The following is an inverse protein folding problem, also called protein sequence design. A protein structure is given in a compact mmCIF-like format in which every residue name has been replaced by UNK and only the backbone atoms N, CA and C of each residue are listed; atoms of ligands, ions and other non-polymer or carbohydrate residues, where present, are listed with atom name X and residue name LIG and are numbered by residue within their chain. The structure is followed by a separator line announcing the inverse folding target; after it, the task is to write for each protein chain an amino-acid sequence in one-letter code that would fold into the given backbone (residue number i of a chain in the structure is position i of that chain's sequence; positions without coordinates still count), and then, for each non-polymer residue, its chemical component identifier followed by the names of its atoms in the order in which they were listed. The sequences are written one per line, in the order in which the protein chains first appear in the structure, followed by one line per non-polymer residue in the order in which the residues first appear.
data_IF_643991801018
#
_entry.id   IF_643991801018
#
_cell.length_a   1.000
_cell.length_b   1.000
_cell.length_c   1.000
_cell.angle_alpha   90.00
_cell.angle_beta   90.00
_cell.angle_gamma   90.00
#
_symmetry.space_group_name_H-M   'P 1'
#
loop_
_entity.id
_entity.type
_entity.pdbx_description
1 polymer ?
#
# COMPACT_ATOMS: atom_id res chain seq x y z
N UNK A 1 -5.72 34.75 11.50
CA UNK A 1 -3.90 35.11 11.00
C UNK A 1 -3.61 35.51 10.04
N UNK A 2 -2.63 36.11 9.56
CA UNK A 2 -2.75 37.41 8.69
C UNK A 2 -1.24 38.11 8.76
N UNK A 3 -1.32 38.61 7.72
CA UNK A 3 0.00 40.25 7.87
C UNK A 3 -0.87 40.91 7.32
N UNK A 4 -0.84 41.72 8.46
CA UNK A 4 -1.96 43.31 8.12
C UNK A 4 -1.25 44.43 8.18
N UNK A 5 0.13 44.72 8.00
CA UNK A 5 0.93 45.72 8.01
C UNK A 5 0.76 46.77 8.49
N UNK A 6 -0.01 46.30 10.39
CA UNK A 6 -0.43 47.50 10.95
C UNK A 6 1.26 47.83 11.43
N UNK A 7 2.30 48.21 11.41
CA UNK A 7 3.69 48.37 11.84
C UNK A 7 4.12 49.45 12.95
N UNK A 8 2.39 50.42 13.07
CA UNK A 8 3.05 51.23 14.20
C UNK A 8 1.94 50.84 15.33
N UNK A 9 1.33 49.87 15.63
CA UNK A 9 0.73 49.43 16.47
C UNK A 9 1.88 48.79 17.44
N UNK A 10 1.77 49.18 18.81
CA UNK A 10 2.79 48.52 19.84
C UNK A 10 1.45 47.31 20.34
N UNK A 11 1.54 46.84 20.14
CA UNK A 11 0.34 45.21 20.75
C UNK A 11 1.02 44.81 22.27
N UNK A 12 1.54 45.45 22.77
CA UNK A 12 2.21 45.12 24.66
C UNK A 12 1.37 46.37 25.18
N UNK A 13 0.97 47.44 24.72
CA UNK A 13 0.77 48.76 25.33
C UNK A 13 -0.86 49.22 24.73
N UNK A 14 -1.39 48.78 23.52
CA UNK A 14 -2.34 48.71 22.38
C UNK A 14 -2.46 50.10 22.13
N UNK A 15 -1.56 50.63 21.88
CA UNK A 15 -1.64 52.21 21.01
C UNK A 15 -0.98 52.38 19.26
N UNK A 16 -1.01 52.89 19.38
CA UNK A 16 -0.51 53.60 17.73
C UNK A 16 -0.91 54.80 17.70
N UNK A 17 0.17 55.42 16.54
CA UNK A 17 -0.05 56.72 16.10
C UNK A 17 -0.86 56.88 15.10
N UNK A 18 -0.80 56.10 14.06
CA UNK A 18 -1.84 55.83 12.60
C UNK A 18 -2.90 55.94 12.76
N UNK A 19 -3.93 56.91 12.21
CA UNK A 19 -5.52 56.56 12.19
C UNK A 19 -6.05 55.29 11.81
N UNK A 20 -5.35 54.52 10.72
CA UNK A 20 -5.80 53.15 10.27
C UNK A 20 -5.76 52.26 11.60
N UNK A 21 -4.55 52.53 11.69
CA UNK A 21 -3.85 51.58 13.04
C UNK A 21 -4.71 51.29 14.35
N UNK A 22 -5.78 52.83 14.47
CA UNK A 22 -6.64 53.09 15.60
C UNK A 22 -7.62 52.31 15.22
N UNK A 23 -8.28 52.45 14.13
CA UNK A 23 -9.52 51.91 13.40
C UNK A 23 -9.24 50.50 13.77
N UNK A 24 -8.43 49.96 13.38
CA UNK A 24 -8.07 48.26 13.68
C UNK A 24 -8.06 47.81 15.00
N UNK A 25 -6.99 48.50 15.85
CA UNK A 25 -7.36 48.45 17.22
C UNK A 25 -8.60 48.57 17.93
N UNK A 26 -9.19 49.42 17.79
CA UNK A 26 -10.49 49.50 18.04
C UNK A 26 -11.21 48.59 17.94
N UNK A 27 -11.19 48.25 16.18
CA UNK A 27 -11.86 46.75 15.92
C UNK A 27 -11.62 45.53 16.49
N UNK A 28 -10.02 45.06 17.25
CA UNK A 28 -9.44 44.39 17.90
C UNK A 28 -10.43 44.54 19.30
N UNK A 29 -10.28 45.65 19.82
CA UNK A 29 -10.85 45.86 21.28
C UNK A 29 -12.57 45.21 21.54
N UNK A 30 -13.14 46.02 20.52
CA UNK A 30 -15.12 45.83 20.43
C UNK A 30 -14.94 44.36 20.02
N UNK A 31 -14.27 43.58 19.24
CA UNK A 31 -14.34 42.10 18.64
C UNK A 31 -13.85 41.30 19.95
N UNK A 32 -13.47 41.85 21.15
CA UNK A 32 -13.04 41.44 22.24
C UNK A 32 -11.70 40.16 21.56
N UNK A 33 -11.12 41.00 20.86
CA UNK A 33 -9.89 39.13 19.78
C UNK A 33 -8.44 40.25 21.03
N UNK A 34 -8.22 38.52 21.32
CA UNK A 34 -6.64 38.93 22.13
C UNK A 34 -5.94 38.22 20.83
N UNK A 35 -4.64 39.07 20.86
CA UNK A 35 -3.53 39.01 20.19
C UNK A 35 -2.87 38.23 20.53
N UNK A 36 -2.24 37.13 19.68
CA UNK A 36 -0.89 36.14 20.67
C UNK A 36 0.33 36.58 20.01
N UNK A 37 0.75 37.59 19.24
CA UNK A 37 2.18 37.27 18.80
C UNK A 37 2.78 38.84 19.23
N UNK A 38 3.42 38.77 20.51
CA UNK A 38 4.03 39.83 20.58
C UNK A 38 5.43 40.04 20.46
N UNK A 39 6.24 39.33 19.72
CA UNK A 39 7.90 39.13 18.73
C UNK A 39 7.28 39.99 18.13
N UNK A 40 8.43 40.63 17.10
CA UNK A 40 8.97 40.61 16.05
C UNK A 40 8.74 39.90 14.61
N UNK A 41 7.96 40.22 13.55
CA UNK A 41 8.04 38.52 12.72
C UNK A 41 8.47 39.41 11.42
N UNK A 42 9.24 40.25 11.41
CA UNK A 42 9.89 41.20 10.34
C UNK A 42 10.67 42.72 10.64
N UNK A 43 11.85 42.48 11.05
CA UNK A 43 12.64 43.48 11.36
C UNK A 43 12.60 43.70 12.65
N UNK A 44 12.24 44.73 13.24
CA UNK A 44 11.68 44.75 14.49
C UNK A 44 10.05 44.81 14.74
N UNK A 45 9.47 45.44 13.48
CA UNK A 45 8.03 45.10 13.45
C UNK A 45 7.16 43.63 13.71
N UNK A 46 5.77 43.87 14.15
CA UNK A 46 5.02 42.44 14.76
C UNK A 46 4.39 42.86 13.38
N UNK A 47 4.11 42.41 12.42
CA UNK A 47 2.93 42.48 11.31
C UNK A 47 2.09 41.22 11.01
N UNK A 48 2.32 40.46 11.23
CA UNK A 48 1.77 38.89 11.48
C UNK A 48 0.92 38.70 12.87
N UNK A 49 -0.14 38.97 12.66
CA UNK A 49 -0.86 38.35 14.07
C UNK A 49 -1.60 37.35 14.02
N UNK A 50 -1.86 36.86 15.31
CA UNK A 50 -2.72 36.14 15.77
C UNK A 50 -3.64 36.56 15.99
N UNK A 51 -5.03 36.74 16.11
CA UNK A 51 -6.08 36.93 16.98
C UNK A 51 -7.10 35.88 17.24
N UNK A 52 -7.86 35.59 18.72
CA UNK A 52 -8.69 34.20 19.04
C UNK A 52 -9.54 35.18 19.82
N UNK A 53 -10.89 34.77 19.82
CA UNK A 53 -12.00 35.18 20.67
C UNK A 53 -11.47 34.77 22.44
N UNK A 54 -10.73 33.55 22.40
CA UNK A 54 -10.54 33.24 23.76
C UNK A 54 -8.92 33.01 23.65
N UNK A 55 -8.45 33.64 24.48
CA UNK A 55 -7.18 33.74 25.04
C UNK A 55 -6.38 32.38 25.05
N UNK A 56 -7.26 31.33 25.49
CA UNK A 56 -6.74 29.68 26.02
C UNK A 56 -6.62 28.85 24.65
N UNK A 57 -7.16 29.71 23.49
CA UNK A 57 -7.48 28.67 22.18
C UNK A 57 -6.18 29.00 21.75
N UNK A 58 -5.29 29.63 21.91
CA UNK A 58 -3.81 29.46 21.12
C UNK A 58 -2.74 29.47 21.98
N UNK A 59 -1.90 28.85 22.27
CA UNK A 59 -0.53 28.26 22.95
C UNK A 59 0.53 28.06 22.34
N UNK A 60 1.59 28.24 23.07
CA UNK A 60 3.00 27.70 22.48
C UNK A 60 3.33 28.67 21.51
N UNK A 61 2.87 29.90 21.37
CA UNK A 61 3.44 30.73 20.17
C UNK A 61 4.84 31.12 20.25
N UNK A 62 5.82 30.98 19.36
CA UNK A 62 6.98 31.06 18.72
C UNK A 62 7.28 31.62 17.32
N UNK A 63 8.00 32.70 17.75
CA UNK A 63 9.04 33.38 16.31
C UNK A 63 9.74 31.73 15.99
N UNK A 64 9.99 31.41 14.60
CA UNK A 64 10.90 30.49 14.19
C UNK A 64 11.69 31.54 12.83
N UNK A 65 12.94 30.65 12.25
CA UNK A 65 13.53 31.43 11.56
C UNK A 65 12.61 31.57 10.18
N UNK A 66 12.45 32.88 9.39
CA UNK A 66 12.29 32.85 8.13
C UNK A 66 12.42 31.62 7.43
N UNK A 67 11.13 31.52 6.05
CA UNK A 67 11.09 29.94 5.30
C UNK A 67 11.95 30.77 3.66
N UNK A 68 12.81 30.03 3.92
CA UNK A 68 13.13 30.01 2.29
C UNK A 68 14.04 31.32 2.41
N UNK A 69 13.53 32.50 1.56
CA UNK A 69 13.97 33.70 1.07
C UNK A 69 12.90 34.66 1.87
N UNK A 70 11.91 34.20 2.31
CA UNK A 70 11.04 34.98 3.26
C UNK A 70 11.67 36.29 3.90
N UNK A 71 11.31 37.24 3.63
CA UNK A 71 11.96 38.64 5.14
C UNK A 71 10.71 38.28 6.30
N UNK A 72 9.53 37.87 5.85
CA UNK A 72 8.95 37.31 7.15
C UNK A 72 9.65 35.79 7.77
N UNK A 73 9.35 35.70 9.33
CA UNK A 73 9.64 35.03 10.38
C UNK A 73 8.28 33.99 10.07
N UNK A 74 8.63 32.90 10.46
CA UNK A 74 7.74 31.54 10.74
C UNK A 74 6.95 31.81 12.33
N UNK A 75 5.90 32.29 12.34
CA UNK A 75 4.78 31.57 13.25
C UNK A 75 4.23 30.28 13.53
N UNK A 76 5.13 29.54 14.63
CA UNK A 76 4.49 28.51 15.34
C UNK A 76 3.67 28.80 16.64
N UNK A 77 2.39 28.31 16.70
CA UNK A 77 1.51 27.75 17.72
C UNK A 77 0.53 26.88 17.87
N UNK A 78 -0.17 26.67 18.79
CA UNK A 78 -0.77 25.32 18.88
C UNK A 78 -2.50 25.78 19.69
N UNK A 79 -3.28 25.46 18.58
CA UNK A 79 -4.23 25.94 19.06
C UNK A 79 -5.20 24.35 19.37
N UNK A 80 -5.86 24.96 20.70
CA UNK A 80 -6.29 24.24 21.58
C UNK A 80 -8.18 24.05 21.50
N UNK A 81 -8.49 22.61 20.68
CA UNK A 81 -9.53 22.75 20.12
C UNK A 81 -10.24 21.61 21.02
N UNK A 82 -11.75 21.92 21.75
CA UNK A 82 -12.06 20.60 22.47
C UNK A 82 -12.84 19.50 21.31
N UNK A 83 -12.37 18.37 21.10
CA UNK A 83 -12.87 17.48 20.00
C UNK A 83 -13.09 15.91 20.17
N UNK A 84 -13.94 15.12 20.58
CA UNK A 84 -13.84 13.72 20.41
C UNK A 84 -12.77 13.21 19.13
N UNK A 85 -12.00 12.26 19.40
CA UNK A 85 -10.71 11.60 18.46
C UNK A 85 -10.59 10.31 18.42
N UNK A 86 -11.58 9.50 17.92
CA UNK A 86 -11.78 8.43 17.68
C UNK A 86 -10.39 7.53 17.07
N UNK A 87 -9.50 7.74 17.80
CA UNK A 87 -8.49 7.34 17.12
C UNK A 87 -8.17 5.90 17.51
N UNK A 88 -8.73 4.53 16.37
CA UNK A 88 -8.37 3.43 16.24
C UNK A 88 -7.03 2.81 15.91
N UNK A 89 -6.44 2.57 17.16
CA UNK A 89 -5.17 2.31 17.36
C UNK A 89 -5.27 0.86 16.57
N UNK A 90 -4.90 0.98 15.77
CA UNK A 90 -4.51 -0.84 14.73
C UNK A 90 -2.72 -0.89 15.15
N UNK A 91 -2.69 -1.99 15.67
CA UNK A 91 -1.86 -3.26 15.55
C UNK A 91 -1.30 -4.06 14.32
N UNK A 92 0.09 -4.18 14.02
CA UNK A 92 0.27 -5.51 12.83
C UNK A 92 1.14 -6.00 13.47
N UNK A 93 0.98 -7.32 13.09
CA UNK A 93 2.29 -8.30 13.57
C UNK A 93 3.54 -8.11 12.02
N UNK A 94 4.60 -8.12 12.90
CA UNK A 94 5.65 -8.22 11.81
C UNK A 94 6.79 -9.21 12.06
N UNK A 95 6.27 -10.18 11.21
CA UNK A 95 6.78 -11.41 10.32
C UNK A 95 8.38 -11.22 10.27
N UNK A 96 8.99 -9.56 9.33
CA UNK A 96 9.98 -9.97 9.75
C UNK A 96 11.12 -9.89 11.27
N UNK A 97 10.10 -9.64 12.16
CA UNK A 97 10.86 -9.63 13.50
C UNK A 97 10.76 -11.43 14.08
N UNK A 98 10.28 -12.06 13.42
CA UNK A 98 9.27 -13.57 14.46
C UNK A 98 10.75 -14.24 14.97
N UNK A 99 10.40 -14.73 15.80
CA UNK A 99 11.56 -15.95 16.28
C UNK A 99 11.17 -16.61 16.10
N UNK A 100 11.61 -17.35 14.63
CA UNK A 100 10.82 -18.32 13.57
C UNK A 100 11.51 -19.68 14.34
N UNK A 101 13.13 -19.66 15.08
CA UNK A 101 13.56 -20.90 15.51
C UNK A 101 12.73 -21.26 16.43
N UNK A 102 12.35 -20.68 17.28
CA UNK A 102 11.24 -20.95 18.88
C UNK A 102 9.62 -21.52 17.58
N UNK A 103 9.25 -21.01 16.66
CA UNK A 103 7.92 -21.50 16.16
C UNK A 103 8.31 -22.58 15.89
N UNK A 104 9.37 -22.96 14.86
CA UNK A 104 9.96 -23.95 14.33
C UNK A 104 9.61 -25.36 15.53
N UNK A 105 10.39 -25.35 16.51
CA UNK A 105 10.60 -26.13 17.34
C UNK A 105 9.50 -26.41 18.12
N UNK A 106 8.71 -25.83 18.42
CA UNK A 106 7.06 -25.46 18.53
C UNK A 106 5.84 -26.50 17.64
N UNK A 107 6.19 -26.33 16.73
CA UNK A 107 5.46 -27.18 15.52
C UNK A 107 5.78 -28.55 15.33
N UNK A 108 7.11 -28.61 15.65
CA UNK A 108 7.56 -30.16 14.85
C UNK A 108 7.50 -30.68 16.10
N UNK A 109 6.98 -30.35 17.62
CA UNK A 109 6.18 -31.37 18.48
C UNK A 109 5.17 -31.85 18.05
N UNK A 110 4.19 -31.17 17.49
CA UNK A 110 3.04 -31.66 16.87
C UNK A 110 2.80 -32.91 16.23
N UNK A 111 2.07 -33.79 16.52
CA UNK A 111 2.00 -35.15 15.79
C UNK A 111 1.27 -35.11 14.70
N UNK A 112 0.91 -34.39 13.68
CA UNK A 112 0.54 -34.31 12.34
C UNK A 112 -0.59 -35.28 11.99
N UNK A 113 0.19 -36.90 12.51
CA UNK A 113 -0.35 -37.44 11.51
C UNK A 113 -1.39 -38.39 12.71
N UNK A 114 -1.53 -37.95 13.78
CA UNK A 114 -2.35 -38.34 14.47
C UNK A 114 -3.36 -37.77 14.74
N UNK A 115 -3.06 -36.01 14.97
CA UNK A 115 -3.52 -35.17 15.32
C UNK A 115 -4.70 -34.34 14.13
N UNK A 116 -4.09 -35.09 12.69
CA UNK A 116 -5.55 -34.66 11.86
C UNK A 116 -6.09 -36.09 11.08
N UNK A 117 -5.24 -37.32 12.09
CA UNK A 117 -6.42 -38.51 11.56
C UNK A 117 -8.24 -38.49 12.01
N UNK A 118 -9.08 -39.29 10.98
CA UNK A 118 -10.08 -39.17 10.91
C UNK A 118 -10.98 -38.57 11.09
N UNK A 119 -10.55 -36.82 10.31
CA UNK A 119 -11.17 -35.72 10.42
C UNK A 119 -11.37 -35.27 8.87
N UNK A 120 -12.41 -34.34 8.90
CA UNK A 120 -12.54 -33.83 7.54
C UNK A 120 -11.70 -32.66 7.04
N UNK A 121 -11.72 -32.16 6.10
CA UNK A 121 -10.35 -31.48 5.20
C UNK A 121 -11.44 -29.78 5.91
N UNK A 122 -11.97 -29.62 6.42
CA UNK A 122 -12.82 -28.67 6.82
C UNK A 122 -11.83 -28.67 8.16
N UNK A 123 -12.30 -29.30 9.41
CA UNK A 123 -11.87 -29.70 10.57
C UNK A 123 -10.27 -29.46 10.45
N UNK A 124 -9.21 -30.26 9.25
CA UNK A 124 -8.15 -30.17 9.45
C UNK A 124 -7.34 -28.75 9.40
N UNK A 125 -8.16 -28.34 8.15
CA UNK A 125 -7.48 -26.82 7.91
C UNK A 125 -7.75 -25.75 9.49
N UNK A 126 -9.02 -25.84 10.07
CA UNK A 126 -9.33 -24.99 11.01
C UNK A 126 -8.24 -25.48 12.36
N UNK A 127 -8.07 -26.87 12.58
CA UNK A 127 -6.91 -27.35 13.22
C UNK A 127 -5.36 -26.53 12.90
N UNK A 128 -5.00 -26.81 11.90
CA UNK A 128 -4.19 -26.21 10.97
C UNK A 128 -3.58 -24.74 11.40
N UNK A 129 -4.79 -24.09 11.28
CA UNK A 129 -5.42 -22.49 11.09
C UNK A 129 -4.71 -21.82 12.66
N UNK A 130 -5.68 -22.74 13.79
CA UNK A 130 -5.65 -22.36 14.70
C UNK A 130 -4.17 -22.42 15.46
N UNK A 131 -3.31 -23.98 15.16
CA UNK A 131 -1.94 -23.88 15.46
C UNK A 131 -1.12 -22.85 14.72
N UNK A 132 -1.22 -22.19 13.40
CA UNK A 132 -0.46 -21.39 12.75
C UNK A 132 -0.61 -19.79 13.81
N UNK A 133 -1.99 -19.53 13.70
CA UNK A 133 -2.70 -17.84 14.84
C UNK A 133 -1.78 -18.13 15.85
N UNK A 134 -1.79 -19.33 16.51
CA UNK A 134 -0.90 -19.30 18.16
C UNK A 134 0.31 -19.23 17.93
N UNK A 135 1.23 -19.83 17.16
CA UNK A 135 2.48 -19.55 16.92
C UNK A 135 3.05 -18.26 16.18
N UNK A 136 1.72 -17.73 15.35
CA UNK A 136 2.16 -16.31 15.32
C UNK A 136 1.68 -15.46 16.36
N UNK A 137 1.41 -15.64 17.23
CA UNK A 137 0.67 -14.59 18.15
C UNK A 137 1.67 -14.79 19.59
N UNK A 138 2.24 -15.69 19.72
CA UNK A 138 3.36 -16.08 20.49
C UNK A 138 4.66 -15.49 20.07
N UNK A 139 5.19 -15.62 18.93
CA UNK A 139 6.29 -15.69 18.30
C UNK A 139 6.63 -14.81 17.62
N UNK A 140 5.56 -13.87 16.82
CA UNK A 140 5.56 -12.44 16.04
C UNK A 140 5.43 -11.40 16.88
N UNK A 141 6.21 -10.61 16.94
CA UNK A 141 5.73 -9.21 17.36
C UNK A 141 4.77 -8.31 17.28
N UNK A 142 4.09 -7.41 17.85
CA UNK A 142 3.09 -6.72 17.26
C UNK A 142 4.09 -5.19 17.50
N UNK A 143 3.38 -4.62 16.19
CA UNK A 143 3.80 -2.95 16.23
C UNK A 143 2.54 -2.44 15.95
N UNK A 144 2.71 -1.13 16.85
CA UNK A 144 1.53 -0.14 17.09
C UNK A 144 2.04 1.06 15.22
N UNK A 145 1.02 0.50 14.56
CA UNK A 145 1.03 1.37 13.28
C UNK A 145 1.48 3.16 13.88
N UNK A 146 2.33 3.54 13.68
CA UNK A 146 2.87 4.57 14.04
C UNK A 146 2.52 5.80 13.17
N UNK A 147 2.52 6.94 13.56
CA UNK A 147 2.64 8.32 12.54
C UNK A 147 3.74 8.24 11.71
N UNK A 148 3.47 8.88 10.37
CA UNK A 148 3.91 8.87 9.16
C UNK A 148 5.08 9.03 9.45
N UNK A 149 6.34 7.68 8.72
CA UNK A 149 7.65 7.73 8.63
C UNK A 149 8.86 8.95 8.76
N UNK A 150 9.94 8.79 9.55
CA UNK A 150 10.49 10.34 9.55
C UNK A 150 10.55 10.14 7.97
N UNK A 151 11.08 11.50 7.37
CA UNK A 151 11.40 12.08 6.27
C UNK A 151 12.55 11.09 5.43
N UNK A 152 12.32 10.10 4.47
CA UNK A 152 12.98 8.73 4.10
C UNK A 152 14.74 9.50 3.69
N UNK A 153 14.14 10.76 2.95
CA UNK A 153 15.60 11.24 2.13
C UNK A 153 16.11 11.99 3.31
N UNK A 154 15.95 12.37 4.46
CA UNK A 154 16.83 13.21 5.54
C UNK A 154 17.76 12.16 5.88
N UNK A 155 19.21 12.71 5.72
CA UNK A 155 20.34 12.06 6.60
C UNK A 155 20.55 12.18 7.93
N UNK A 156 20.86 11.40 8.76
CA UNK A 156 21.48 12.00 10.19
C UNK A 156 22.00 13.22 10.46
N UNK A 157 23.17 13.31 9.00
CA UNK A 157 23.99 15.04 9.34
C UNK A 157 22.67 15.71 9.00
N UNK A 158 21.74 15.47 7.50
CA UNK A 158 20.88 16.94 7.50
C UNK A 158 20.45 17.30 8.87
N UNK A 159 19.93 16.08 9.66
CA UNK A 159 18.86 16.61 10.95
C UNK A 159 19.63 17.43 11.60
N UNK A 160 20.90 17.31 11.78
CA UNK A 160 21.58 17.60 12.54
C UNK A 160 22.29 19.10 12.14
N UNK A 161 22.44 19.12 10.72
CA UNK A 161 22.75 20.91 10.63
C UNK A 161 21.53 21.62 10.80
N UNK A 162 20.24 21.02 10.38
CA UNK A 162 19.10 21.58 10.32
C UNK A 162 19.00 22.25 12.62
N UNK A 163 19.06 21.29 13.23
CA UNK A 163 19.04 21.85 14.37
C UNK A 163 20.44 22.62 15.10
N UNK A 164 21.01 22.92 14.39
CA UNK A 164 22.58 23.62 14.81
C UNK A 164 22.23 25.00 14.10
N UNK A 165 21.55 24.89 12.96
CA UNK A 165 20.66 26.45 12.50
C UNK A 165 19.98 26.63 13.12
N UNK A 166 19.08 25.93 13.84
CA UNK A 166 17.53 26.35 14.14
C UNK A 166 18.31 27.16 16.11
N UNK A 167 19.35 26.39 16.43
CA UNK A 167 19.95 26.65 17.72
C UNK A 167 20.80 28.36 17.31
N UNK A 168 21.42 28.29 15.95
CA UNK A 168 22.22 29.67 15.70
C UNK A 168 21.22 31.10 15.53
N UNK A 169 19.96 30.40 15.03
CA UNK A 169 18.88 31.49 14.95
C UNK A 169 18.20 31.61 16.35
N UNK A 170 18.32 31.27 17.47
CA UNK A 170 17.86 31.53 18.76
C UNK A 170 18.85 32.01 19.69
N UNK A 171 19.99 32.00 18.89
CA UNK A 171 21.37 32.65 19.55
C UNK A 171 21.11 34.22 19.01
N UNK A 172 21.04 34.27 17.90
CA UNK A 172 21.01 35.71 16.75
C UNK A 172 19.74 36.41 17.69
N UNK A 173 18.36 35.53 18.04
CA UNK A 173 17.50 36.49 18.44
C UNK A 173 17.84 37.16 19.92
N UNK A 174 18.36 36.76 20.08
CA UNK A 174 18.80 36.86 22.11
C UNK A 174 19.75 38.06 21.66
N UNK A 175 20.64 38.16 21.28
CA UNK A 175 21.84 38.92 21.59
C UNK A 175 21.98 39.99 20.36
N UNK A 176 20.88 39.47 19.15
CA UNK A 176 21.08 40.88 18.01
C UNK A 176 22.39 41.43 16.94
N UNK A 177 23.29 40.24 17.80
CA UNK A 177 24.76 40.66 17.12
C UNK A 177 25.04 40.47 15.56
N UNK A 178 25.35 41.13 15.14
CA UNK A 178 26.02 40.90 13.14
C UNK A 178 26.74 39.71 13.19
N UNK A 179 27.77 39.44 13.98
CA UNK A 179 28.17 37.99 14.01
C UNK A 179 27.45 36.78 14.33
N UNK A 180 26.48 37.07 15.29
CA UNK A 180 25.62 35.84 15.42
C UNK A 180 25.24 35.59 14.25
N UNK A 181 24.30 36.47 13.18
CA UNK A 181 23.76 36.68 12.31
C UNK A 181 24.48 36.00 10.81
N UNK A 182 25.72 36.14 11.36
CA UNK A 182 26.45 35.25 10.08
C UNK A 182 27.00 34.07 10.56
N UNK A 183 26.76 33.83 11.58
CA UNK A 183 27.31 32.42 12.01
C UNK A 183 25.73 31.28 11.48
N UNK A 184 24.63 32.30 11.57
CA UNK A 184 23.33 31.69 11.53
C UNK A 184 23.39 31.31 9.78
N UNK A 185 24.00 32.45 9.40
CA UNK A 185 23.87 32.36 7.83
C UNK A 185 24.67 31.16 7.30
N UNK A 186 26.03 30.53 7.80
CA UNK A 186 26.63 30.05 7.40
C UNK A 186 26.02 28.24 7.61
N UNK A 187 25.07 28.34 8.87
CA UNK A 187 24.70 27.37 9.74
C UNK A 187 23.42 26.75 8.60
N UNK A 188 22.98 28.16 7.88
CA UNK A 188 21.69 28.10 6.86
C UNK A 188 22.01 27.27 5.68
N UNK A 189 23.40 27.91 4.87
CA UNK A 189 23.74 27.33 4.12
C UNK A 189 24.40 25.91 3.80
N UNK A 190 24.98 25.83 5.00
CA UNK A 190 25.52 24.09 5.30
C UNK A 190 24.24 23.34 5.11
N UNK A 191 23.15 23.54 6.31
CA UNK A 191 21.95 22.65 6.26
C UNK A 191 21.62 22.89 5.25
N UNK A 192 21.58 23.90 4.04
CA UNK A 192 20.07 23.94 2.45
C UNK A 192 21.35 22.89 1.70
N UNK A 193 22.67 23.00 1.78
CA UNK A 193 23.35 22.29 0.58
C UNK A 193 23.28 20.45 1.62
N UNK A 194 23.40 20.41 2.19
CA UNK A 194 23.81 19.24 2.98
C UNK A 194 21.79 18.61 3.13
N UNK A 195 20.88 19.22 3.00
CA UNK A 195 19.27 18.82 2.44
C UNK A 195 19.75 17.98 1.19
N UNK A 196 20.11 19.32 0.38
CA UNK A 196 20.06 18.73 -1.23
C UNK A 196 20.90 17.94 -1.53
N UNK A 197 21.92 17.36 -1.03
CA UNK A 197 22.64 16.40 -1.15
C UNK A 197 21.88 14.99 -0.61
N UNK A 198 21.63 15.29 0.51
CA UNK A 198 20.72 14.48 0.92
C UNK A 198 19.80 13.49 0.01
N UNK A 199 18.83 14.48 -0.08
CA UNK A 199 17.75 14.34 -1.14
C UNK A 199 18.48 13.39 -2.53
N UNK A 200 19.27 14.10 -3.19
CA UNK A 200 20.01 13.68 -4.65
C UNK A 200 20.72 12.03 -4.01
N UNK A 201 21.64 11.97 -2.97
CA UNK A 201 21.50 10.48 -2.57
C UNK A 201 20.63 9.49 -2.67
N UNK A 202 19.24 10.28 -1.77
CA UNK A 202 18.51 8.77 -1.97
C UNK A 202 18.19 9.13 -2.96
N UNK A 203 17.29 9.68 -3.53
CA UNK A 203 17.00 9.30 -5.54
C UNK A 203 18.08 8.56 -6.17
N UNK A 204 19.36 9.13 -6.34
CA UNK A 204 20.34 8.10 -6.60
C UNK A 204 20.37 6.47 -6.68
N UNK A 205 20.04 6.33 -4.98
CA UNK A 205 19.97 5.24 -4.56
C UNK A 205 18.92 4.34 -5.28
N UNK A 206 17.98 4.66 -5.17
CA UNK A 206 16.53 4.27 -5.27
C UNK A 206 16.76 4.11 -7.07
N UNK A 207 17.15 4.87 -8.15
CA UNK A 207 17.25 4.93 -9.56
C UNK A 207 18.30 3.35 -9.50
N UNK A 208 19.39 3.86 -9.05
CA UNK A 208 20.00 2.52 -9.27
C UNK A 208 20.06 1.28 -8.66
N UNK A 209 19.15 1.33 -8.15
CA UNK A 209 18.83 0.23 -7.33
C UNK A 209 17.30 -0.77 -7.54
N UNK A 210 17.04 0.35 -8.97
CA UNK A 210 15.42 -0.38 -9.59
C UNK A 210 15.08 -1.56 -10.34
N UNK A 211 16.36 -1.95 -10.74
CA UNK A 211 16.71 -3.38 -11.43
C UNK A 211 16.33 -4.73 -10.05
N UNK A 212 16.66 -4.09 -9.03
CA UNK A 212 16.44 -5.32 -7.90
C UNK A 212 15.13 -4.63 -7.16
N UNK A 213 14.69 -3.47 -6.84
CA UNK A 213 13.70 -3.19 -5.86
C UNK A 213 12.51 -1.94 -6.57
N UNK A 214 12.64 -2.30 -8.18
CA UNK A 214 11.31 -1.46 -8.39
C UNK A 214 10.01 -1.03 -7.65
N UNK A 215 9.45 -1.93 -6.76
CA UNK A 215 8.41 -1.07 -5.86
C UNK A 215 9.13 -0.08 -4.81
N UNK A 216 9.95 0.02 -4.57
CA UNK A 216 10.59 1.35 -3.72
C UNK A 216 10.52 2.60 -4.76
N UNK A 217 11.22 2.43 -5.83
CA UNK A 217 11.37 3.27 -6.75
C UNK A 217 9.67 4.17 -7.64
N UNK A 218 8.97 3.06 -7.85
CA UNK A 218 7.33 3.42 -7.75
C UNK A 218 6.71 3.80 -6.79
N UNK A 219 7.19 3.35 -5.62
CA UNK A 219 6.94 4.25 -4.20
C UNK A 219 7.06 5.66 -4.01
N UNK A 220 8.37 5.75 -4.54
CA UNK A 220 9.02 7.28 -4.75
C UNK A 220 8.53 8.10 -5.90
N UNK A 221 7.98 7.63 -6.80
CA UNK A 221 7.66 8.23 -7.77
C UNK A 221 5.80 8.54 -7.27
N UNK A 222 5.09 7.75 -7.18
CA UNK A 222 3.63 7.82 -6.99
C UNK A 222 4.08 8.75 -5.58
N UNK A 223 4.60 9.21 -4.63
CA UNK A 223 4.64 9.95 -3.48
C UNK A 223 4.81 11.81 -4.18
N UNK A 224 5.54 11.81 -5.65
CA UNK A 224 5.48 13.03 -6.20
C UNK A 224 4.39 13.41 -6.78
N UNK A 225 3.35 12.54 -7.14
CA UNK A 225 2.75 12.54 -7.80
C UNK A 225 1.46 13.17 -7.23
N UNK A 226 1.27 14.14 -7.97
CA UNK A 226 -0.24 15.58 -7.21
C UNK A 226 -1.67 14.72 -6.97
N UNK A 227 -1.93 13.77 -7.72
CA UNK A 227 -3.33 12.92 -8.27
C UNK A 227 -2.56 11.53 -7.65
N UNK A 228 -3.35 11.18 -6.62
CA UNK A 228 -3.05 9.33 -5.96
C UNK A 228 -4.26 9.10 -6.20
N UNK A 229 -3.84 7.66 -6.43
CA UNK A 229 -4.49 6.92 -6.91
C UNK A 229 -5.56 5.76 -5.59
N UNK A 230 -6.05 6.70 -5.18
CA UNK A 230 -7.10 6.25 -4.22
C UNK A 230 -9.04 5.84 -5.37
N UNK A 231 -9.43 5.37 -4.52
CA UNK A 231 -10.92 5.16 -5.14
C UNK A 231 -11.43 6.72 -4.65
N UNK A 232 -12.08 7.82 -5.60
CA UNK A 232 -12.79 8.35 -5.32
C UNK A 232 -14.31 8.37 -4.98
N UNK A 233 -14.76 9.71 -4.70
CA UNK A 233 -16.06 9.81 -4.53
C UNK A 233 -16.84 9.28 -5.42
N UNK A 234 -17.53 8.55 -5.34
CA UNK A 234 -18.54 6.95 -6.45
C UNK A 234 -19.98 7.87 -6.56
N UNK A 235 -20.50 7.61 -7.72
CA UNK A 235 -21.28 8.01 -8.10
C UNK A 235 -22.46 7.05 -8.05
N UNK A 236 -23.62 6.57 -7.25
CA UNK A 236 -24.50 5.88 -7.03
C UNK A 236 -25.62 5.56 -8.19
N UNK A 237 -26.54 4.62 -8.08
CA UNK A 237 -27.11 4.14 -9.15
C UNK A 237 -28.19 5.71 -9.25
N UNK A 238 -28.64 6.21 -7.80
CA UNK A 238 -29.40 7.47 -8.37
C UNK A 238 -28.79 8.61 -8.51
N UNK A 239 -27.66 8.66 -8.97
CA UNK A 239 -27.24 9.64 -9.05
C UNK A 239 -26.36 10.61 -8.15
N UNK A 240 -26.50 10.21 -7.20
CA UNK A 240 -25.99 10.74 -5.62
C UNK A 240 -24.25 10.49 -5.46
N UNK A 241 -23.44 11.63 -5.05
CA UNK A 241 -22.05 11.29 -4.95
C UNK A 241 -21.95 10.62 -3.27
N UNK A 242 -21.53 9.41 -3.54
CA UNK A 242 -21.01 8.64 -2.57
C UNK A 242 -19.60 9.05 -1.61
N UNK A 243 -19.35 9.54 -0.43
CA UNK A 243 -18.01 9.85 -0.30
C UNK A 243 -17.67 9.18 1.46
N UNK A 244 -18.94 8.21 1.77
CA UNK A 244 -18.39 7.40 2.82
C UNK A 244 -17.74 5.91 2.43
N UNK A 245 -16.92 5.33 2.61
CA UNK A 245 -16.20 4.20 2.37
C UNK A 245 -16.78 3.13 2.20
N UNK A 246 -17.55 2.93 3.38
CA UNK A 246 -18.67 1.79 3.55
C UNK A 246 -19.47 1.80 2.06
N UNK A 247 -20.34 2.84 2.30
CA UNK A 247 -21.29 2.64 1.23
C UNK A 247 -20.46 2.58 -0.20
N UNK A 248 -19.02 3.02 -0.33
CA UNK A 248 -18.23 2.96 -1.53
C UNK A 248 -18.48 1.56 -1.83
N UNK A 249 -17.93 1.04 -1.07
CA UNK A 249 -17.27 -0.42 -1.35
C UNK A 249 -18.72 -1.37 -1.39
N UNK A 250 -19.74 -1.01 -0.80
CA UNK A 250 -21.32 -2.34 -1.13
C UNK A 250 -21.51 -1.70 -2.78
N UNK A 251 -21.16 -0.02 -2.76
CA UNK A 251 -21.80 0.05 -4.50
C UNK A 251 -20.62 -0.34 -5.81
N UNK A 252 -19.31 -0.51 -5.47
CA UNK A 252 -18.28 -1.17 -5.83
C UNK A 252 -18.41 -2.74 -5.86
N UNK A 253 -19.08 -3.58 -5.08
CA UNK A 253 -19.66 -4.76 -4.71
C UNK A 253 -20.88 -5.36 -5.68
N UNK A 254 -21.95 -4.07 -5.68
CA UNK A 254 -23.08 -4.30 -6.82
C UNK A 254 -22.32 -4.54 -7.86
N UNK A 255 -21.89 -3.65 -8.35
CA UNK A 255 -21.39 -3.35 -10.05
C UNK A 255 -20.35 -4.70 -9.94
N UNK A 256 -19.41 -5.07 -9.27
CA UNK A 256 -18.34 -6.11 -9.41
C UNK A 256 -19.33 -7.65 -9.83
N UNK A 257 -20.61 -7.56 -8.71
CA UNK A 257 -21.13 -8.77 -8.97
C UNK A 257 -22.72 -8.32 -10.01
N UNK A 258 -22.92 -7.82 -10.71
CA UNK A 258 -23.34 -7.35 -11.48
C UNK A 258 -23.29 -7.82 -13.08
N UNK A 259 -22.13 -8.05 -13.21
CA UNK A 259 -21.09 -7.90 -14.27
C UNK A 259 -20.72 -9.15 -14.20
N UNK A 260 -20.77 -10.39 -13.54
CA UNK A 260 -20.54 -11.84 -13.59
C UNK A 260 -21.42 -12.43 -14.44
N UNK A 261 -21.14 -13.23 -15.55
CA UNK A 261 -22.02 -14.07 -16.34
C UNK A 261 -22.60 -15.24 -15.45
N UNK A 262 -24.05 -15.22 -15.33
CA UNK A 262 -24.22 -16.71 -14.62
C UNK A 262 -24.81 -17.37 -15.94
N UNK A 263 -23.84 -18.32 -16.02
CA UNK A 263 -24.20 -19.48 -16.90
C UNK A 263 -24.92 -20.52 -17.20
N UNK A 264 -26.08 -20.64 -18.02
CA UNK A 264 -27.39 -21.44 -18.17
C UNK A 264 -26.33 -23.06 -18.86
N UNK A 265 -26.58 -23.66 -17.41
CA UNK A 265 -25.67 -24.71 -17.35
C UNK A 265 -27.15 -25.86 -17.97
N UNK A 266 -28.26 -25.36 -18.33
CA UNK A 266 -29.17 -26.27 -18.93
C UNK A 266 -29.05 -26.69 -20.33
N UNK A 267 -28.33 -26.27 -21.14
CA UNK A 267 -28.36 -26.14 -22.28
C UNK A 267 -26.36 -25.61 -22.54
N UNK A 268 -25.93 -27.52 -22.56
CA UNK A 268 -24.08 -27.40 -22.64
C UNK A 268 -24.01 -27.67 -24.19
N UNK A 269 -23.29 -27.11 -24.98
CA UNK A 269 -22.76 -27.80 -26.25
C UNK A 269 -22.70 -28.74 -26.32
N UNK A 270 -22.51 -29.69 -27.16
CA UNK A 270 -22.29 -31.24 -27.77
C UNK A 270 -20.32 -31.53 -27.28
N UNK A 271 -20.30 -31.65 -26.50
CA UNK A 271 -18.78 -31.90 -26.33
C UNK A 271 -18.03 -32.37 -27.33
N UNK A 272 -17.45 -32.36 -28.22
CA UNK A 272 -16.52 -33.59 -29.30
C UNK A 272 -15.50 -34.40 -28.51
N UNK A 273 -15.21 -35.33 -28.64
CA UNK A 273 -14.09 -36.32 -27.79
C UNK A 273 -13.01 -36.05 -28.43
N UNK A 274 -11.97 -35.36 -28.11
CA UNK A 274 -11.01 -34.49 -28.70
C UNK A 274 -9.51 -35.29 -28.34
N UNK A 275 -9.82 -36.72 -26.92
CA UNK A 275 -8.71 -37.74 -26.42
C UNK A 275 -9.69 -38.86 -26.82
N UNK A 276 -8.47 -39.63 -27.15
CA UNK A 276 -8.89 -41.21 -27.24
C UNK A 276 -7.88 -42.04 -26.94
N UNK A 277 -7.22 -42.88 -25.52
CA UNK A 277 -6.72 -43.05 -25.39
C UNK A 277 -7.05 -44.53 -24.38
N UNK A 278 -6.37 -45.43 -23.84
CA UNK A 278 -6.18 -46.30 -23.14
C UNK A 278 -6.65 -45.92 -21.63
N UNK A 279 -7.39 -46.83 -20.37
CA UNK A 279 -7.47 -46.13 -19.34
C UNK A 279 -6.32 -45.31 -18.35
N UNK A 280 -5.20 -45.73 -18.44
CA UNK A 280 -3.95 -45.09 -17.73
C UNK A 280 -3.31 -43.68 -18.59
N UNK A 281 -4.14 -43.81 -20.01
CA UNK A 281 -3.65 -42.13 -20.52
C UNK A 281 -4.43 -41.35 -19.99
N UNK A 282 -5.90 -41.19 -19.33
CA UNK A 282 -6.41 -40.48 -18.59
C UNK A 282 -6.23 -39.59 -17.28
N UNK A 283 -6.61 -38.56 -17.43
CA UNK A 283 -6.12 -37.79 -16.04
C UNK A 283 -6.07 -38.73 -15.23
N UNK A 284 -5.35 -39.30 -14.41
CA UNK A 284 -5.21 -39.89 -13.12
C UNK A 284 -5.38 -39.10 -11.94
N UNK A 285 -5.74 -39.63 -10.59
CA UNK A 285 -6.07 -38.59 -9.19
C UNK A 285 -4.66 -37.92 -9.16
N UNK A 286 -4.99 -36.48 -8.55
CA UNK A 286 -3.69 -36.00 -7.84
C UNK A 286 -3.69 -36.51 -6.90
N UNK A 287 -2.57 -36.83 -6.42
CA UNK A 287 -1.73 -37.29 -5.03
C UNK A 287 -0.72 -36.29 -4.47
N UNK A 288 -1.10 -35.70 -3.47
CA UNK A 288 -0.21 -33.85 -3.27
C UNK A 288 0.37 -34.65 -1.94
N UNK A 289 1.99 -34.54 -2.07
CA UNK A 289 3.07 -34.93 -1.39
C UNK A 289 3.24 -33.99 -0.58
N UNK A 290 3.99 -34.25 0.59
CA UNK A 290 4.41 -33.12 1.42
C UNK A 290 5.62 -32.01 1.24
N UNK A 291 6.21 -33.22 -0.29
CA UNK A 291 7.55 -32.77 -0.97
C UNK A 291 6.85 -31.18 -2.18
N UNK A 292 6.20 -31.72 -2.84
CA UNK A 292 5.30 -31.17 -3.54
C UNK A 292 4.74 -29.65 -2.97
N UNK A 293 4.53 -29.59 -1.57
CA UNK A 293 3.88 -28.83 -0.85
C UNK A 293 5.08 -27.53 -0.86
N UNK A 294 5.96 -28.41 -0.09
CA UNK A 294 7.00 -27.77 -0.10
C UNK A 294 8.11 -26.67 -0.91
N UNK A 295 8.28 -27.44 -1.85
CA UNK A 295 8.54 -27.40 -3.41
C UNK A 295 7.83 -25.89 -4.20
N UNK A 296 6.39 -25.85 -3.82
CA UNK A 296 5.99 -24.98 -4.15
C UNK A 296 5.84 -23.72 -3.12
N UNK A 297 5.81 -23.97 -2.13
CA UNK A 297 6.10 -22.79 -0.93
C UNK A 297 7.39 -22.16 -1.09
N UNK A 298 8.83 -22.78 -1.27
CA UNK A 298 9.69 -22.35 -1.55
C UNK A 298 10.11 -21.49 -2.99
N UNK A 299 9.18 -21.61 -3.77
CA UNK A 299 8.88 -21.05 -5.22
C UNK A 299 8.25 -19.77 -4.85
N UNK A 300 7.64 -19.38 -3.65
CA UNK A 300 6.67 -18.02 -3.78
C UNK A 300 7.42 -17.01 -2.93
N UNK A 301 7.09 -15.61 -4.05
CA UNK A 301 7.78 -14.66 -3.34
C UNK A 301 7.62 -13.90 -1.98
N UNK A 302 8.21 -13.79 -0.97
CA UNK A 302 7.58 -13.68 0.55
C UNK A 302 7.05 -12.38 0.67
N UNK A 303 6.99 -11.15 -0.25
CA UNK A 303 6.87 -10.05 -0.59
C UNK A 303 5.37 -10.08 -0.91
N UNK A 304 4.66 -10.72 -0.51
CA UNK A 304 3.14 -10.88 -1.40
C UNK A 304 2.35 -10.72 0.04
N UNK A 305 1.12 -9.88 -0.44
CA UNK A 305 0.14 -9.65 0.45
C UNK A 305 -0.85 -10.98 1.16
N UNK A 306 -0.81 -11.30 2.49
CA UNK A 306 -2.24 -12.48 2.73
C UNK A 306 -3.10 -12.14 1.93
N UNK A 307 -4.32 -13.49 2.34
CA UNK A 307 -5.47 -13.45 2.09
C UNK A 307 -5.85 -12.70 2.95
N UNK A 308 -7.32 -13.38 3.56
CA UNK A 308 -8.69 -13.17 4.39
C UNK A 308 -7.95 -13.72 5.64
N UNK A 309 -7.17 -15.32 5.43
CA UNK A 309 -6.33 -15.36 6.18
C UNK A 309 -5.40 -15.07 7.02
N UNK A 310 -5.01 -13.87 6.86
CA UNK A 310 -4.06 -13.12 7.31
C UNK A 310 -2.31 -13.96 7.28
N UNK A 311 -2.46 -14.78 6.91
CA UNK A 311 -1.05 -16.12 6.02
C UNK A 311 0.13 -15.37 5.28
N UNK A 312 1.03 -14.44 5.50
CA UNK A 312 1.76 -14.60 4.52
C UNK A 312 2.75 -15.03 3.95
N UNK A 313 2.91 -15.22 2.91
CA UNK A 313 3.84 -16.34 2.17
C UNK A 313 5.19 -16.04 2.62
N UNK A 314 5.36 -14.97 3.61
CA UNK A 314 7.02 -15.37 4.64
C UNK A 314 6.76 -16.19 5.42
N UNK A 315 5.94 -16.21 6.34
CA UNK A 315 5.49 -16.92 7.27
C UNK A 315 5.34 -18.70 6.64
N UNK A 316 5.25 -19.20 5.81
CA UNK A 316 5.21 -20.53 5.06
C UNK A 316 6.24 -20.89 4.83
N UNK A 317 7.25 -19.75 4.24
CA UNK A 317 8.62 -19.75 3.87
C UNK A 317 9.39 -20.11 4.90
N UNK A 318 9.15 -19.66 6.70
CA UNK A 318 10.25 -19.83 7.68
C UNK A 318 9.54 -21.39 8.40
N UNK A 319 8.74 -21.83 7.69
CA UNK A 319 8.09 -22.63 8.72
C UNK A 319 7.86 -23.85 8.13
N UNK A 320 8.43 -23.86 6.38
CA UNK A 320 7.76 -24.73 5.65
C UNK A 320 7.68 -26.49 5.78
N UNK A 321 9.27 -26.66 6.32
CA UNK A 321 9.07 -28.04 7.05
C UNK A 321 8.10 -28.96 7.72
N UNK A 322 7.35 -27.68 8.59
CA UNK A 322 6.57 -28.37 9.74
C UNK A 322 5.56 -28.48 9.78
N UNK A 323 4.67 -27.97 7.89
CA UNK A 323 3.85 -27.39 7.81
C UNK A 323 3.03 -28.09 6.29
N UNK A 324 4.26 -28.50 6.05
CA UNK A 324 4.06 -29.12 4.78
C UNK A 324 3.40 -30.61 4.81
N UNK A 325 3.11 -31.21 5.78
CA UNK A 325 3.05 -32.38 6.14
C UNK A 325 1.17 -32.58 6.40
N UNK A 326 1.00 -31.68 7.26
CA UNK A 326 -0.84 -31.13 7.49
C UNK A 326 -1.50 -30.37 6.24
N UNK A 327 -0.69 -29.76 5.52
CA UNK A 327 -1.51 -28.72 4.40
C UNK A 327 -1.14 -29.81 3.36
N UNK A 328 -0.48 -31.04 3.26
CA UNK A 328 -0.91 -32.21 2.20
C UNK A 328 -1.92 -32.86 2.56
N UNK A 329 -2.10 -33.07 3.30
CA UNK A 329 -3.21 -34.04 4.31
C UNK A 329 -4.80 -33.29 4.38
N UNK A 330 -4.37 -31.68 4.63
CA UNK A 330 -5.95 -30.75 3.80
C UNK A 330 -6.20 -31.23 2.78
N UNK A 331 -5.07 -31.35 1.89
CA UNK A 331 -4.86 -31.04 -0.13
C UNK A 331 -6.02 -32.26 -0.37
N UNK A 332 -4.97 -33.42 0.06
CA UNK A 332 -5.81 -34.69 -0.42
C UNK A 332 -7.12 -34.90 0.18
N UNK A 333 -7.69 -34.79 1.14
CA UNK A 333 -8.74 -34.49 2.06
C UNK A 333 -9.72 -33.84 0.92
N UNK A 334 -9.75 -32.72 1.03
CA UNK A 334 -10.33 -31.72 -0.03
C UNK A 334 -11.04 -32.02 -1.48
N UNK A 335 -9.15 -32.79 -1.95
CA UNK A 335 -9.50 -33.16 -3.23
C UNK A 335 -10.32 -34.40 -3.25
N UNK A 336 -10.66 -35.33 -2.05
CA UNK A 336 -11.11 -36.22 -2.11
C UNK A 336 -12.47 -36.16 -1.87
N UNK A 337 -12.98 -35.31 -0.88
CA UNK A 337 -14.61 -34.89 -0.38
C UNK A 337 -14.71 -34.16 -1.10
N UNK A 338 -14.27 -33.35 -2.55
CA UNK A 338 -15.05 -32.61 -3.15
C UNK A 338 -14.88 -30.71 -2.66
N UNK A 339 -14.41 -30.89 -1.16
CA UNK A 339 -14.90 -28.97 -0.27
C UNK A 339 -13.52 -28.36 -0.36
N UNK A 340 -14.07 -27.31 -0.38
CA UNK A 340 -12.79 -26.50 -0.58
C UNK A 340 -13.37 -25.58 1.16
N UNK A 341 -12.10 -25.36 2.42
CA UNK A 341 -12.25 -24.65 3.57
C UNK A 341 -13.10 -23.15 2.96
N UNK A 342 -13.83 -22.92 3.73
CA UNK A 342 -14.89 -21.93 3.45
C UNK A 342 -13.78 -20.15 4.01
N UNK A 343 -12.86 -20.24 4.93
CA UNK A 343 -12.38 -19.21 4.85
C UNK A 343 -10.97 -18.89 3.18
N UNK A 344 -11.30 -20.26 2.45
CA UNK A 344 -10.44 -20.30 1.09
C UNK A 344 -11.66 -19.39 0.25
N UNK A 345 -12.69 -19.42 0.61
CA UNK A 345 -13.57 -18.86 -0.92
C UNK A 345 -13.58 -17.89 -0.64
N UNK A 346 -13.38 -16.91 0.46
CA UNK A 346 -13.15 -15.58 0.74
C UNK A 346 -12.15 -14.34 0.01
N UNK A 347 -12.25 -13.40 -0.17
CA UNK A 347 -11.14 -12.45 -1.25
C UNK A 347 -11.66 -11.50 0.20
N UNK A 348 -10.18 -10.59 -0.36
CA UNK A 348 -10.12 -9.00 0.50
C UNK A 348 -10.67 -8.68 -1.04
N UNK A 349 -11.14 -7.56 -1.82
CA UNK A 349 -11.53 -6.96 -3.00
C UNK A 349 -10.57 -5.87 -3.03
N UNK A 350 -9.98 -5.91 -4.20
CA UNK A 350 -8.89 -4.21 -3.88
C UNK A 350 -9.61 -3.61 -5.52
N UNK A 351 -10.22 -2.81 -5.52
CA UNK A 351 -10.90 -1.92 -6.52
C UNK A 351 -9.74 -1.19 -7.46
N UNK A 352 -9.30 -1.59 -8.42
CA UNK A 352 -8.39 -1.06 -9.29
C UNK A 352 -9.05 0.10 -10.36
N UNK A 353 -8.61 1.26 -10.72
CA UNK A 353 -8.66 2.34 -11.51
C UNK A 353 -7.91 1.62 -13.01
N UNK A 354 -8.96 1.60 -13.67
CA UNK A 354 -8.92 0.80 -15.46
C UNK A 354 -8.53 1.94 -15.98
N UNK A 355 -9.86 3.07 -16.67
CA UNK A 355 -9.49 4.29 -17.56
C UNK A 355 -10.82 4.80 -17.24
N UNK A 356 -11.01 6.17 -17.98
CA UNK A 356 -12.58 6.65 -17.68
C UNK A 356 -12.82 7.77 -16.28
N UNK A 357 -14.15 7.85 -15.89
CA UNK A 357 -14.32 8.69 -14.93
C UNK A 357 -14.09 7.85 -13.96
N UNK A 358 -13.08 8.62 -12.38
CA UNK A 358 -12.88 8.00 -11.02
C UNK A 358 -14.22 8.07 -9.90
N UNK A 359 -15.23 8.62 -10.69
CA UNK A 359 -16.59 8.27 -9.86
C UNK A 359 -17.36 6.98 -10.45
N UNK A 360 -17.22 6.21 -11.34
CA UNK A 360 -18.04 5.44 -11.74
C UNK A 360 -17.42 3.94 -11.61
N UNK A 361 -18.09 3.42 -10.97
CA UNK A 361 -17.66 2.02 -10.36
C UNK A 361 -17.52 0.72 -11.47
N UNK A 362 -18.08 0.92 -13.01
CA UNK A 362 -17.42 0.56 -14.14
C UNK A 362 -15.96 0.40 -14.40
N UNK A 363 -15.32 1.94 -14.28
CA UNK A 363 -14.23 2.19 -14.34
C UNK A 363 -13.09 1.35 -14.15
N UNK A 364 -13.47 0.40 -12.72
CA UNK A 364 -12.29 -0.30 -11.89
C UNK A 364 -12.89 -1.72 -12.11
N UNK A 365 -11.50 -2.52 -11.69
CA UNK A 365 -11.51 -3.89 -12.08
C UNK A 365 -11.03 -4.45 -10.38
N UNK A 366 -11.84 -5.13 -10.11
CA UNK A 366 -11.80 -6.37 -9.18
C UNK A 366 -10.61 -7.03 -9.12
N UNK A 367 -9.75 -7.02 -7.79
CA UNK A 367 -8.60 -7.75 -7.66
C UNK A 367 -8.73 -8.32 -6.31
N UNK A 368 -9.13 -9.39 -6.49
CA UNK A 368 -9.50 -10.58 -5.36
C UNK A 368 -8.01 -11.20 -4.99
N UNK A 369 -7.74 -10.92 -3.50
CA UNK A 369 -6.66 -11.06 -2.55
C UNK A 369 -7.58 -12.44 -2.01
N UNK A 370 -7.32 -13.81 -2.43
CA UNK A 370 -7.22 -14.89 -2.00
C UNK A 370 -6.07 -15.55 -1.24
N UNK A 371 -6.55 -16.50 -0.03
CA UNK A 371 -5.85 -17.36 0.39
C UNK A 371 -4.60 -17.67 -0.41
N UNK A 372 -3.08 -17.13 0.29
CA UNK A 372 -1.95 -18.01 -0.29
C UNK A 372 -1.55 -19.02 -0.40
N UNK A 373 -2.80 -20.25 0.24
CA UNK A 373 -2.25 -21.60 0.59
C UNK A 373 -3.57 -22.13 -0.12
N UNK A 374 -4.86 -21.35 -0.07
CA UNK A 374 -5.91 -22.19 -1.58
C UNK A 374 -5.40 -22.02 -2.78
N UNK A 375 -4.83 -20.61 -2.96
CA UNK A 375 -3.92 -20.57 -4.54
C UNK A 375 -2.26 -21.38 -4.43
N UNK A 376 -2.05 -22.35 -3.49
CA UNK A 376 -1.18 -23.18 -3.36
C UNK A 376 -1.90 -24.78 -4.03
N UNK A 377 -2.39 -25.25 -3.74
CA UNK A 377 -3.49 -26.18 -3.98
C UNK A 377 -4.02 -25.94 -5.43
N UNK A 378 -4.12 -24.85 -5.78
CA UNK A 378 -4.93 -23.97 -6.95
C UNK A 378 -3.32 -24.44 -8.00
N UNK A 379 -2.74 -24.11 -7.82
CA UNK A 379 -1.31 -24.30 -8.76
C UNK A 379 -0.47 -25.75 -8.90
N UNK A 380 -1.24 -26.89 -8.02
CA UNK A 380 -0.29 -28.33 -7.90
C UNK A 380 -1.86 -28.24 -9.03
N UNK A 381 -2.88 -28.28 -8.86
CA UNK A 381 -4.41 -29.04 -9.53
C UNK A 381 -3.79 -28.34 -11.17
N UNK A 382 -3.36 -27.01 -11.18
CA UNK A 382 -2.73 -26.35 -12.41
C UNK A 382 -2.09 -27.38 -13.16
N UNK A 383 -0.85 -27.40 -12.35
CA UNK A 383 0.24 -28.10 -13.26
C UNK A 383 0.29 -29.76 -13.58
N UNK A 384 -0.50 -30.51 -12.44
CA UNK A 384 -0.90 -31.59 -13.09
C UNK A 384 -1.71 -31.65 -13.90
N UNK A 385 -3.13 -30.99 -14.54
CA UNK A 385 -3.66 -30.55 -15.79
C UNK A 385 -3.18 -30.46 -16.69
N UNK A 386 -2.21 -28.97 -16.79
CA UNK A 386 -1.77 -28.65 -17.68
C UNK A 386 -0.56 -29.30 -18.31
N UNK A 387 0.26 -30.24 -17.74
CA UNK A 387 0.95 -30.93 -17.76
C UNK A 387 0.62 -32.23 -18.70
N UNK A 388 -0.55 -32.58 -18.11
CA UNK A 388 -1.61 -33.57 -18.97
C UNK A 388 -2.07 -33.31 -20.65
N UNK A 389 -2.42 -32.07 -20.73
CA UNK A 389 -2.87 -31.08 -21.62
C UNK A 389 -1.38 -31.05 -22.09
N UNK A 390 -0.87 -30.89 -22.11
CA UNK A 390 0.14 -30.74 -23.22
C UNK A 390 1.21 -31.79 -23.49
N UNK A 391 1.32 -33.24 -22.75
CA UNK A 391 1.92 -34.26 -23.29
C UNK A 391 0.28 -34.98 -24.19
N UNK A 392 -0.43 -34.37 -24.02
CA UNK A 392 -1.07 -35.35 -25.30
C UNK A 392 -1.72 -34.42 -26.00
N UNK A 393 -1.09 -33.30 -26.35
CA UNK A 393 -1.31 -32.61 -27.43
C UNK A 393 -2.83 -31.69 -27.76
N UNK A 394 -3.59 -31.16 -26.36
CA UNK A 394 -4.94 -30.67 -26.56
C UNK A 394 -5.02 -29.75 -26.35
N UNK A 395 -3.77 -29.12 -26.19
CA UNK A 395 -3.81 -27.46 -26.40
C UNK A 395 -3.50 -27.24 -27.80
N UNK A 396 -4.43 -26.54 -28.71
CA UNK A 396 -3.89 -25.52 -29.69
C UNK A 396 -2.47 -25.18 -29.94
N UNK A 397 -1.86 -25.33 -30.57
CA UNK A 397 -0.54 -24.63 -30.94
C UNK A 397 -0.63 -23.11 -31.26
N UNK A 398 -1.80 -22.87 -31.63
CA UNK A 398 -1.71 -21.14 -31.40
C UNK A 398 -2.53 -20.64 -30.24
N UNK A 399 -2.09 -20.96 -29.16
CA UNK A 399 -2.56 -20.51 -27.76
C UNK A 399 -1.16 -20.07 -26.98
N UNK A 400 -1.07 -19.33 -26.85
CA UNK A 400 0.07 -18.43 -26.53
C UNK A 400 -0.24 -17.97 -24.45
N UNK A 401 -1.50 -17.65 -24.61
CA UNK A 401 -1.74 -17.26 -23.25
C UNK A 401 -1.61 -18.54 -21.93
N UNK A 402 -0.85 -17.78 -20.92
CA UNK A 402 -0.44 -18.85 -19.85
C UNK A 402 -0.17 -20.50 -19.61
N UNK A 403 1.08 -19.94 -20.83
CA UNK A 403 1.70 -21.08 -21.35
C UNK A 403 3.01 -20.89 -20.93
N UNK A 404 4.08 -22.31 -20.70
CA UNK A 404 5.23 -21.74 -20.05
C UNK A 404 5.79 -21.78 -21.47
N UNK A 405 7.35 -21.18 -21.51
CA UNK A 405 8.35 -20.70 -22.55
C UNK A 405 6.38 -19.86 -23.80
N UNK A 406 5.63 -19.54 -23.73
CA UNK A 406 5.32 -18.48 -24.49
C UNK A 406 4.66 -17.63 -23.91
N UNK A 407 4.68 -16.24 -24.74
CA UNK A 407 4.53 -15.21 -24.73
C UNK A 407 3.51 -14.27 -25.31
N UNK A 408 3.22 -12.96 -24.79
CA UNK A 408 2.50 -11.64 -26.12
C UNK A 408 3.81 -11.72 -27.39
N UNK A 409 4.75 -12.24 -27.43
CA UNK A 409 6.20 -11.63 -27.96
C UNK A 409 6.01 -12.72 -29.16
N UNK A 410 6.29 -14.04 -28.34
CA UNK A 410 6.25 -15.10 -28.95
C UNK A 410 4.99 -15.47 -30.20
N UNK A 411 3.85 -14.97 -29.35
CA UNK A 411 2.25 -15.06 -30.32
C UNK A 411 2.44 -14.10 -31.58
N UNK A 412 2.98 -12.99 -31.27
CA UNK A 412 3.38 -11.68 -32.69
C UNK A 412 3.89 -12.36 -33.13
N UNK A 413 5.33 -12.80 -33.31
CA UNK A 413 6.17 -13.28 -33.77
C UNK A 413 6.05 -14.63 -34.85
N UNK A 414 4.71 -15.46 -34.26
CA UNK A 414 4.66 -16.21 -35.19
C UNK A 414 3.09 -16.03 -36.19
N UNK A 415 2.67 -14.91 -35.70
CA UNK A 415 1.68 -13.68 -36.10
C UNK A 415 2.32 -13.41 -37.53
N UNK A 416 3.29 -12.80 -37.14
CA UNK A 416 4.14 -11.93 -38.18
C UNK A 416 4.61 -12.59 -39.11
N UNK A 417 5.14 -13.76 -38.74
CA UNK A 417 6.27 -14.66 -39.77
C UNK A 417 4.86 -15.63 -40.88
N UNK A 418 3.30 -15.78 -40.36
CA UNK A 418 2.45 -16.63 -41.14
C UNK A 418 1.84 -14.83 -42.09
N UNK A 419 1.51 -13.90 -41.63
CA UNK A 419 1.76 -12.64 -42.90
C UNK A 419 2.76 -12.26 -43.14
N UNK A 420 3.81 -12.27 -43.18
CA UNK A 420 4.64 -11.98 -43.99
C UNK A 420 5.18 -12.88 -45.07
N UNK A 421 4.72 -14.21 -44.90
CA UNK A 421 5.08 -15.21 -45.97
C UNK A 421 3.96 -15.08 -46.63
N UNK A 422 2.90 -15.25 -46.62
CA UNK A 422 1.46 -14.67 -47.29
C UNK A 422 1.75 -13.64 -48.06
N UNK A 423 2.21 -12.57 -47.85
CA UNK A 423 2.48 -11.36 -48.53
C UNK A 423 3.94 -12.01 -49.69
N UNK A 424 5.02 -12.47 -49.31
CA UNK A 424 5.89 -13.01 -49.57
C UNK A 424 5.31 -13.70 -51.09
N UNK A 425 4.46 -14.58 -50.68
CA UNK A 425 3.68 -15.34 -51.93
C UNK A 425 2.40 -14.21 -52.92
N UNK A 426 2.22 -13.45 -52.46
CA UNK A 426 1.31 -12.75 -53.38
C UNK A 426 0.07 -13.00 -52.87
N UNK A 427 -0.28 -13.66 -51.71
CA UNK A 427 -1.52 -14.13 -51.26
C UNK A 427 -1.77 -12.60 -50.44
N UNK A 428 -3.57 -12.10 -50.54
CA UNK A 428 -4.02 -11.15 -49.80
C UNK A 428 -4.25 -11.69 -48.56
N UNK A 429 -4.04 -11.08 -47.55
CA UNK A 429 -4.12 -11.28 -46.01
C UNK A 429 -5.08 -10.23 -45.17
N UNK A 430 -5.89 -10.78 -44.90
CA UNK A 430 -7.24 -9.96 -44.09
C UNK A 430 -6.82 -10.53 -42.19
N UNK A 431 -7.23 -9.34 -41.42
CA UNK A 431 -6.90 -9.79 -39.94
C UNK A 431 -7.90 -9.15 -39.30
N UNK A 432 -8.63 -9.78 -38.70
CA UNK A 432 -10.04 -9.49 -37.93
C UNK A 432 -8.93 -9.31 -36.37
N UNK A 433 -9.80 -8.50 -35.57
CA UNK A 433 -9.55 -8.29 -33.95
C UNK A 433 -10.95 -8.75 -33.06
N UNK A 434 -10.87 -9.57 -32.12
CA UNK A 434 -11.57 -9.78 -31.29
C UNK A 434 -11.33 -9.80 -30.16
N UNK A 435 -12.27 -8.44 -29.01
CA UNK A 435 -12.02 -8.24 -28.15
C UNK A 435 -12.93 -9.59 -27.09
#
# INVERSE_FOLDING_TARGET
MGDFNHGHIQWTSLQSTGREDQEFLNLVQVGFLSQHVLEATRGENVLDIVLSSQKEFVDNVKICEPLGCSDHNQIHFIIKVKGERNRKIRYRQIFHKGRYKDMREYLAKIDWNNTLKNKTATECWNILKSEIDCVVDKFVPLKKQGKRSKKKHLSKEAIRKIKYKQMMWKTYRHTGSEEDYSIYKEALNQATAEIRNSKRSYEQKIAFNIKHNSKSFYAYVRSKLKVQDKVGPLEGSDGNIITEGFLMAENLNEYFSSVFTREDISILPVLETKFEGREFDYLGQLIVTPTMVAMKIRDMKDNKSPGVDGIPPKLLLEIVEQISIPLATVFNLSLEEGIVPLEWKEANIIPLFKKGSRNKSENYRPVSLTSVICKLLERLIKDHLVDFLVKNKLINPSQHGFLKARSCLTNMLCFLEDVTKWLDEGSPVDIIYLD
#
